data_IF_831106574980
#
_entry.id   IF_831106574980
#
_cell.length_a   1.000
_cell.length_b   1.000
_cell.length_c   1.000
_cell.angle_alpha   90.00
_cell.angle_beta   90.00
_cell.angle_gamma   90.00
#
_symmetry.space_group_name_H-M   'P 1'
#
loop_
_entity.id
_entity.type
_entity.pdbx_description
1 polymer ?
#
# COMPACT_ATOMS: atom_id res chain seq x y z
N UNK A 1 5.06 12.19 -1.03
CA UNK A 1 4.65 11.21 0.66
C UNK A 1 4.93 10.34 0.00
N UNK A 2 5.22 9.87 1.65
CA UNK A 2 5.62 8.11 1.36
C UNK A 2 4.72 7.84 2.85
N UNK A 3 4.11 6.71 2.21
CA UNK A 3 2.94 6.09 2.90
C UNK A 3 3.50 4.66 2.97
N UNK A 4 3.04 4.27 4.40
CA UNK A 4 3.94 2.47 4.74
C UNK A 4 2.18 1.86 5.19
N UNK A 5 2.16 0.69 4.55
CA UNK A 5 0.82 0.32 4.43
C UNK A 5 1.62 -0.95 4.91
N UNK A 6 0.61 -1.41 6.11
CA UNK A 6 1.06 -3.01 6.88
C UNK A 6 -0.10 -3.77 7.11
N UNK A 7 -0.51 -5.08 7.09
CA UNK A 7 -1.44 -5.97 7.11
C UNK A 7 -0.87 -6.79 6.60
N UNK A 8 -1.79 -8.64 7.04
CA UNK A 8 -1.83 -9.68 6.75
C UNK A 8 -2.29 -9.99 5.31
N UNK A 9 -2.96 -9.15 5.48
CA UNK A 9 -3.84 -9.71 3.57
C UNK A 9 -3.28 -8.93 2.48
N UNK A 10 -2.57 -9.82 1.95
CA UNK A 10 -2.02 -9.45 0.27
C UNK A 10 -2.62 -8.98 -0.03
N UNK A 11 -3.97 -9.59 -0.46
CA UNK A 11 -4.49 -9.11 -1.77
C UNK A 11 -5.36 -7.46 -1.40
N UNK A 12 -5.56 -7.45 -0.27
CA UNK A 12 -5.84 -5.77 0.64
C UNK A 12 -5.18 -5.15 0.15
N UNK A 13 -3.84 -5.35 0.81
CA UNK A 13 -2.57 -4.28 0.60
C UNK A 13 -2.42 -4.14 -0.70
N UNK A 14 -2.11 -5.14 -1.66
CA UNK A 14 -2.07 -4.84 -3.10
C UNK A 14 -2.98 -3.78 -3.79
N UNK A 15 -4.50 -3.85 -3.35
CA UNK A 15 -5.69 -2.85 -4.19
C UNK A 15 -5.32 -1.70 -3.40
N UNK A 16 -5.09 -1.43 -1.70
CA UNK A 16 -4.73 -0.07 -1.59
C UNK A 16 -3.32 0.51 -1.77
N UNK A 17 -2.60 -0.22 -2.24
CA UNK A 17 -1.16 0.28 -2.69
C UNK A 17 -1.60 0.64 -4.00
N UNK A 18 -2.06 -0.39 -4.31
CA UNK A 18 -2.26 0.20 -6.31
C UNK A 18 -3.07 1.60 -6.03
N UNK A 19 -4.20 1.75 -5.33
CA UNK A 19 -4.92 3.05 -5.19
C UNK A 19 -4.04 4.46 -5.00
N UNK A 20 -3.46 4.22 -3.97
CA UNK A 20 -2.02 5.38 -3.28
C UNK A 20 -1.33 5.53 -4.55
N UNK A 21 -1.01 4.92 -5.22
CA UNK A 21 0.18 4.97 -5.54
C UNK A 21 -0.18 5.72 -7.24
N UNK A 22 -1.88 5.26 -7.55
CA UNK A 22 -2.18 6.53 -8.02
C UNK A 22 -2.96 7.58 -8.44
N UNK A 23 -2.80 8.02 -6.75
CA UNK A 23 -2.86 9.39 -6.40
C UNK A 23 -1.50 10.10 -6.36
N UNK A 24 -0.52 9.31 -6.53
CA UNK A 24 0.79 10.04 -7.05
C UNK A 24 1.54 9.78 -5.23
N UNK A 25 1.25 8.95 -4.57
CA UNK A 25 2.25 8.57 -3.13
C UNK A 25 3.26 7.45 -3.54
N UNK A 26 4.04 7.28 -3.34
CA UNK A 26 5.05 6.44 -2.79
C UNK A 26 4.59 5.99 -1.79
N UNK A 27 4.66 4.49 -2.17
CA UNK A 27 3.61 3.15 -0.95
C UNK A 27 4.63 2.41 -0.62
N UNK A 28 4.99 1.90 0.64
CA UNK A 28 5.73 0.79 0.74
C UNK A 28 4.63 0.08 1.56
N UNK A 29 5.04 -1.31 1.26
CA UNK A 29 3.65 -2.66 1.76
C UNK A 29 4.65 -3.12 2.52
N UNK A 30 4.13 -3.78 3.83
CA UNK A 30 4.25 -4.73 4.44
C UNK A 30 3.65 -5.74 4.82
N UNK A 31 3.77 -7.14 5.08
CA UNK A 31 2.28 -8.11 5.51
C UNK A 31 2.31 -8.85 6.68
N UNK A 32 3.11 -8.13 7.85
CA UNK A 32 3.25 -8.72 8.84
C UNK A 32 2.13 -8.97 9.97
#
# INVERSE_FOLDING_TARGET
MKILVVDDEKLLVKGVKFNLENEGYEVTAAYD
#
